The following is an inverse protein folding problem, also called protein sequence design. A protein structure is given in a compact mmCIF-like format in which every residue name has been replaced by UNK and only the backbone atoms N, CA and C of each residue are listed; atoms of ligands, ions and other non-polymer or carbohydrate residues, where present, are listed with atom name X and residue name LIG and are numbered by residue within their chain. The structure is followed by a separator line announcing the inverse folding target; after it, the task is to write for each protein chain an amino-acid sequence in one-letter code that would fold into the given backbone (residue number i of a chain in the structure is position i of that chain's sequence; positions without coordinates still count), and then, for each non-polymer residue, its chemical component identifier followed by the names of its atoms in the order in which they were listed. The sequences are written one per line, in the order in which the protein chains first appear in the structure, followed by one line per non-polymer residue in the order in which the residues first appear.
data_IF_617720351461
#
_entry.id   IF_617720351461
#
_cell.length_a   1.000
_cell.length_b   1.000
_cell.length_c   1.000
_cell.angle_alpha   90.00
_cell.angle_beta   90.00
_cell.angle_gamma   90.00
#
_symmetry.space_group_name_H-M   'P 1'
#
loop_
_entity.id
_entity.type
_entity.pdbx_description
1 polymer ?
#
# COMPACT_ATOMS: atom_id res chain seq x y z
N UNK A 1 13.51 95.90 55.25
CA UNK A 1 12.56 94.94 54.43
C UNK A 1 13.16 94.96 52.51
N UNK A 2 13.11 96.03 51.72
CA UNK A 2 13.69 95.76 50.69
C UNK A 2 14.95 94.79 50.27
N UNK A 3 15.65 94.72 51.01
CA UNK A 3 17.07 93.70 51.16
C UNK A 3 16.34 92.28 51.60
N UNK A 4 16.07 92.39 52.11
CA UNK A 4 14.91 90.84 52.65
C UNK A 4 14.51 90.48 51.73
N UNK A 5 12.94 90.97 50.86
CA UNK A 5 12.39 90.51 49.92
C UNK A 5 13.59 90.55 48.44
N UNK A 6 14.20 91.01 48.09
CA UNK A 6 15.69 90.81 47.33
C UNK A 6 16.17 89.09 47.63
N UNK A 7 16.70 88.96 48.83
CA UNK A 7 17.33 87.51 49.15
C UNK A 7 16.47 86.73 49.27
N UNK A 8 15.18 87.08 49.51
CA UNK A 8 14.14 85.61 49.37
C UNK A 8 13.91 85.25 48.07
N UNK A 9 14.00 86.42 46.91
CA UNK A 9 13.32 85.98 45.86
C UNK A 9 14.80 85.38 44.98
N UNK A 10 16.09 85.84 45.42
CA UNK A 10 17.24 85.42 45.17
C UNK A 10 17.29 83.75 45.42
N UNK A 11 16.95 83.80 46.54
CA UNK A 11 16.63 81.69 47.41
C UNK A 11 15.85 81.17 46.48
N UNK A 12 14.60 81.60 46.16
CA UNK A 12 13.52 81.37 45.65
C UNK A 12 13.39 80.87 44.16
N UNK A 13 14.72 81.86 43.29
CA UNK A 13 15.08 81.52 42.12
C UNK A 13 16.12 80.25 42.05
N UNK A 14 17.15 80.65 43.34
CA UNK A 14 18.00 79.13 43.16
C UNK A 14 17.44 78.18 42.87
N UNK A 15 16.27 77.90 43.85
CA UNK A 15 15.57 76.33 44.07
C UNK A 15 14.52 76.15 42.57
N UNK A 16 14.41 77.21 41.66
CA UNK A 16 13.76 76.76 40.37
C UNK A 16 15.40 76.11 40.08
N UNK A 17 16.22 76.04 39.79
CA UNK A 17 17.14 75.46 38.91
C UNK A 17 17.50 73.81 39.01
N UNK A 18 16.60 73.36 39.20
CA UNK A 18 17.01 71.68 39.42
C UNK A 18 16.84 71.14 38.12
N UNK A 19 18.28 70.68 37.99
CA UNK A 19 18.56 69.86 36.50
C UNK A 19 17.67 69.01 35.87
N UNK A 20 16.87 69.17 35.07
CA UNK A 20 16.00 68.54 34.50
C UNK A 20 16.26 67.55 33.34
N UNK A 21 17.22 67.45 32.66
CA UNK A 21 18.11 66.57 32.00
C UNK A 21 19.37 66.63 31.76
N UNK A 22 20.11 66.09 31.59
CA UNK A 22 21.77 66.13 31.27
C UNK A 22 21.69 66.25 29.82
N UNK A 23 22.49 67.56 29.04
CA UNK A 23 22.79 67.54 27.58
C UNK A 23 24.15 67.06 27.75
N UNK A 24 24.50 66.56 26.47
CA UNK A 24 26.00 66.21 25.99
C UNK A 24 25.79 66.64 24.32
N UNK A 25 26.37 67.59 23.99
CA UNK A 25 26.23 68.18 22.42
C UNK A 25 24.79 68.39 21.96
N UNK A 26 23.56 68.62 23.09
CA UNK A 26 22.59 69.15 22.77
C UNK A 26 22.69 70.26 23.91
N UNK A 27 21.59 71.39 22.98
CA UNK A 27 21.42 72.60 23.93
C UNK A 27 19.70 72.12 24.25
N UNK A 28 19.06 71.28 23.27
CA UNK A 28 17.97 71.13 24.02
C UNK A 28 17.62 69.24 24.28
N UNK A 29 18.22 68.68 25.01
CA UNK A 29 17.73 67.21 25.33
C UNK A 29 16.66 67.14 25.30
N UNK A 30 16.06 65.53 24.49
CA UNK A 30 14.88 65.42 24.21
C UNK A 30 14.24 65.40 25.52
N UNK A 31 13.06 65.50 26.05
CA UNK A 31 11.83 65.65 26.91
C UNK A 31 11.61 64.31 27.68
N UNK A 32 11.81 63.31 27.02
CA UNK A 32 12.04 61.74 27.44
C UNK A 32 12.90 61.76 27.73
N UNK A 33 13.73 62.31 27.87
CA UNK A 33 15.69 61.42 28.83
C UNK A 33 15.93 62.69 29.09
N UNK A 34 16.67 61.93 30.47
CA UNK A 34 17.41 62.39 31.65
C UNK A 34 18.97 62.58 31.35
N UNK A 35 19.36 61.68 30.22
CA UNK A 35 20.51 61.90 30.02
C UNK A 35 20.16 62.04 28.19
N UNK A 36 20.66 63.09 27.28
CA UNK A 36 20.66 63.12 25.48
C UNK A 36 21.87 63.27 25.60
N UNK A 37 22.30 62.23 24.55
CA UNK A 37 23.98 62.41 24.13
C UNK A 37 24.09 62.76 22.32
N UNK A 38 23.94 64.11 21.66
CA UNK A 38 24.16 64.35 20.95
C UNK A 38 25.26 64.54 19.68
N UNK A 39 25.23 63.73 18.85
CA UNK A 39 26.70 63.52 18.02
C UNK A 39 26.61 63.15 16.86
N UNK A 40 27.25 63.26 15.24
CA UNK A 40 27.16 62.84 14.49
C UNK A 40 28.28 61.99 14.02
N UNK A 41 29.18 62.06 15.14
CA UNK A 41 30.63 61.12 14.76
C UNK A 41 31.55 60.52 16.10
N UNK A 42 30.42 61.32 17.29
CA UNK A 42 31.10 59.73 18.65
C UNK A 42 29.53 59.30 19.29
N UNK A 43 29.90 58.23 19.81
CA UNK A 43 28.77 57.57 21.10
C UNK A 43 29.04 57.50 22.22
N UNK A 44 28.17 57.23 23.26
CA UNK A 44 27.98 56.74 24.84
C UNK A 44 28.94 55.39 24.56
N UNK A 45 29.94 55.50 25.26
CA UNK A 45 31.08 54.33 25.96
C UNK A 45 30.58 54.37 27.51
N UNK A 46 29.56 53.19 27.49
CA UNK A 46 29.11 52.43 29.01
C UNK A 46 30.12 51.57 29.32
N UNK A 47 30.23 51.99 30.69
CA UNK A 47 31.52 51.37 31.81
C UNK A 47 31.88 49.97 30.89
N UNK A 48 33.19 49.65 30.71
CA UNK A 48 33.69 48.54 30.09
C UNK A 48 34.66 47.64 31.28
N UNK A 49 34.49 46.41 31.52
CA UNK A 49 35.10 45.67 32.44
C UNK A 49 34.46 44.26 32.08
N UNK A 50 35.54 42.83 32.52
CA UNK A 50 36.01 41.69 32.15
C UNK A 50 34.31 41.01 33.27
N UNK A 51 34.15 39.71 32.16
CA UNK A 51 32.95 39.06 32.79
C UNK A 51 33.04 38.82 34.27
N UNK A 52 34.04 38.39 34.75
CA UNK A 52 34.73 38.30 36.26
C UNK A 52 34.03 39.43 37.20
N UNK A 53 34.42 41.16 36.59
CA UNK A 53 34.20 42.42 37.30
C UNK A 53 32.76 42.32 36.95
N UNK A 54 31.93 41.67 36.10
CA UNK A 54 30.24 42.27 35.82
C UNK A 54 29.75 41.28 37.16
N UNK A 55 30.28 39.87 37.38
CA UNK A 55 29.51 38.90 37.95
C UNK A 55 29.52 39.46 38.96
N UNK A 56 30.34 40.34 39.73
CA UNK A 56 31.03 40.99 41.28
C UNK A 56 30.11 41.76 41.29
N UNK A 57 29.30 42.23 40.34
CA UNK A 57 28.74 43.90 40.85
C UNK A 57 27.47 43.37 41.73
N UNK A 58 27.51 44.34 43.00
CA UNK A 58 26.69 43.65 43.93
C UNK A 58 25.24 44.54 44.15
N UNK A 59 24.71 43.88 43.64
CA UNK A 59 22.46 44.05 43.43
C UNK A 59 22.56 45.08 42.78
N UNK A 60 22.56 44.65 41.23
CA UNK A 60 22.72 45.24 40.04
C UNK A 60 21.57 45.68 40.25
N UNK A 61 21.09 46.58 39.64
CA UNK A 61 19.62 47.29 38.84
C UNK A 61 19.41 46.93 37.79
N UNK A 62 17.84 46.32 37.80
CA UNK A 62 16.87 45.97 36.38
C UNK A 62 17.44 47.27 35.33
N UNK A 63 18.00 46.93 34.08
CA UNK A 63 18.25 47.94 32.94
C UNK A 63 19.84 48.33 33.41
N UNK A 64 20.38 47.91 34.19
CA UNK A 64 21.77 48.21 33.85
C UNK A 64 22.59 47.80 33.10
N UNK A 65 23.57 49.08 31.81
CA UNK A 65 23.95 48.35 31.01
C UNK A 65 25.60 48.46 30.47
N UNK A 66 26.28 47.48 30.52
CA UNK A 66 27.47 47.59 30.69
C UNK A 66 28.19 46.90 29.34
N UNK A 67 29.87 47.24 29.21
CA UNK A 67 30.76 46.56 27.66
C UNK A 67 31.26 45.47 28.38
N UNK A 68 30.83 44.15 28.35
CA UNK A 68 31.92 43.05 28.64
C UNK A 68 33.11 43.22 27.75
N UNK A 69 34.29 43.16 28.15
CA UNK A 69 36.18 43.02 27.08
C UNK A 69 36.20 41.84 27.18
N UNK A 70 35.76 40.65 27.73
CA UNK A 70 35.82 39.39 27.88
C UNK A 70 35.42 38.77 26.70
N UNK A 71 33.97 38.61 26.86
CA UNK A 71 33.28 38.23 26.16
C UNK A 71 32.95 39.06 24.25
N UNK A 72 33.34 40.60 24.67
CA UNK A 72 33.44 41.71 23.09
C UNK A 72 31.80 41.92 23.04
N UNK A 73 31.08 42.17 24.24
CA UNK A 73 29.20 42.24 24.44
C UNK A 73 28.68 43.34 24.83
N UNK A 74 27.84 43.72 24.28
CA UNK A 74 26.87 44.72 25.53
C UNK A 74 26.04 43.45 26.57
N UNK A 75 26.09 43.89 27.62
CA UNK A 75 25.34 42.99 28.55
C UNK A 75 24.40 44.18 29.22
N UNK A 76 23.17 43.51 29.77
CA UNK A 76 21.77 44.23 30.65
C UNK A 76 21.39 43.46 31.45
N UNK A 77 21.72 43.88 32.87
CA UNK A 77 20.78 43.30 33.77
C UNK A 77 19.42 43.24 33.60
N UNK A 78 18.21 41.88 33.87
CA UNK A 78 17.33 42.08 34.11
C UNK A 78 16.76 41.14 34.67
N UNK A 79 15.91 40.64 35.13
CA UNK A 79 15.11 39.80 36.46
C UNK A 79 15.73 38.65 36.71
N UNK A 80 17.14 39.35 37.55
CA UNK A 80 18.59 38.58 38.36
C UNK A 80 19.07 38.10 37.71
N UNK A 81 19.24 38.53 36.14
CA UNK A 81 20.40 37.88 35.02
C UNK A 81 20.87 38.97 34.28
N UNK A 82 22.13 38.42 33.89
CA UNK A 82 23.12 39.31 32.65
C UNK A 82 22.49 38.89 31.32
N UNK A 83 21.86 39.42 30.27
CA UNK A 83 21.67 39.15 29.26
C UNK A 83 22.43 40.07 28.30
N UNK A 84 23.27 39.52 27.23
CA UNK A 84 23.70 40.16 26.11
C UNK A 84 22.51 41.07 25.38
N UNK A 85 22.74 42.03 24.85
CA UNK A 85 21.47 43.25 24.23
C UNK A 85 21.73 42.93 22.48
N UNK A 86 22.42 42.09 22.01
CA UNK A 86 22.52 41.93 20.59
C UNK A 86 23.02 40.96 20.38
N UNK A 87 21.47 40.19 19.78
CA UNK A 87 21.25 38.59 19.28
C UNK A 87 21.75 38.61 17.50
N UNK A 88 22.64 38.70 17.12
CA UNK A 88 23.12 38.46 15.45
C UNK A 88 23.85 37.39 15.52
N UNK A 89 24.19 36.55 16.43
CA UNK A 89 25.26 35.60 16.09
C UNK A 89 24.01 34.43 15.51
N UNK A 90 22.53 34.36 16.10
CA UNK A 90 22.06 32.61 15.68
C UNK A 90 20.87 32.93 14.70
N UNK A 91 20.90 34.32 14.26
CA UNK A 91 19.52 34.77 13.10
C UNK A 91 19.99 35.59 12.33
N UNK A 92 21.19 35.75 11.72
CA UNK A 92 21.53 36.56 10.65
C UNK A 92 20.01 36.74 9.34
N UNK A 93 19.84 37.92 8.90
CA UNK A 93 18.83 38.20 7.99
C UNK A 93 19.70 38.56 6.80
N UNK A 94 19.23 37.37 5.42
CA UNK A 94 19.98 37.33 4.33
C UNK A 94 20.05 38.94 3.86
N UNK A 95 21.19 39.27 2.72
CA UNK A 95 20.70 40.36 2.26
C UNK A 95 20.30 40.69 0.58
N UNK A 96 19.90 39.35 0.21
CA UNK A 96 19.49 38.64 -0.96
C UNK A 96 17.98 38.35 -0.90
N UNK A 97 17.62 38.00 0.50
CA UNK A 97 16.21 37.41 0.61
C UNK A 97 15.78 37.84 2.21
N UNK A 98 14.62 37.85 2.08
CA UNK A 98 13.94 38.06 3.76
C UNK A 98 13.66 36.43 4.78
N UNK A 99 14.70 36.29 4.52
CA UNK A 99 15.05 34.94 5.31
C UNK A 99 15.94 34.85 6.30
N UNK A 100 15.65 34.41 7.73
CA UNK A 100 16.71 34.44 8.83
C UNK A 100 17.27 32.72 8.99
N UNK A 101 18.90 33.11 8.71
CA UNK A 101 19.48 31.55 8.60
C UNK A 101 20.59 31.53 10.02
N UNK A 102 20.63 30.16 10.63
CA UNK A 102 21.76 29.64 10.89
C UNK A 102 22.50 28.78 10.62
N UNK A 103 23.70 29.55 10.48
CA UNK A 103 25.23 29.15 9.74
C UNK A 103 25.61 28.14 10.16
N UNK A 104 26.20 28.21 12.06
CA UNK A 104 26.80 27.53 12.75
C UNK A 104 26.13 27.30 13.54
N UNK A 105 25.04 26.77 13.85
CA UNK A 105 24.56 25.97 15.19
C UNK A 105 23.26 25.56 14.61
N UNK A 106 22.66 25.16 15.71
CA UNK A 106 21.37 23.77 15.60
C UNK A 106 20.20 24.89 16.05
N UNK A 107 19.17 24.65 15.29
CA UNK A 107 17.55 25.73 15.62
C UNK A 107 16.53 24.41 16.64
N UNK A 108 16.58 24.44 18.09
CA UNK A 108 15.61 23.67 18.51
C UNK A 108 14.50 24.34 18.49
N UNK A 109 13.35 23.45 18.44
CA UNK A 109 11.91 24.11 18.54
C UNK A 109 11.39 23.16 19.78
N UNK A 110 10.69 23.91 21.06
CA UNK A 110 10.57 22.57 22.26
C UNK A 110 11.80 22.11 22.69
N UNK A 111 12.86 21.83 22.11
CA UNK A 111 14.17 21.52 22.82
C UNK A 111 14.89 22.30 23.15
N UNK A 112 15.90 22.28 24.17
CA UNK A 112 17.37 22.96 24.53
C UNK A 112 18.53 22.08 24.24
N UNK A 113 18.34 21.11 23.53
CA UNK A 113 19.48 20.17 23.21
C UNK A 113 19.44 19.30 22.02
N UNK A 114 18.97 20.75 20.70
CA UNK A 114 18.95 19.65 19.60
C UNK A 114 19.87 18.76 18.93
N UNK A 115 19.28 17.89 18.42
CA UNK A 115 20.77 16.25 18.11
C UNK A 115 20.80 17.06 16.75
N UNK A 116 19.96 17.62 15.86
CA UNK A 116 19.99 17.94 14.15
C UNK A 116 20.16 19.14 14.46
N UNK A 117 20.58 19.64 13.25
CA UNK A 117 20.36 21.35 12.72
C UNK A 117 19.36 22.23 12.97
N UNK A 118 18.54 20.83 12.76
CA UNK A 118 17.01 21.19 13.14
C UNK A 118 16.03 20.50 13.90
N UNK A 119 15.74 20.41 15.23
CA UNK A 119 15.15 19.20 15.88
C UNK A 119 13.88 20.21 16.48
N UNK A 120 12.85 19.34 16.21
CA UNK A 120 11.69 20.10 16.95
C UNK A 120 11.05 18.78 17.46
N UNK A 121 10.91 19.36 18.89
CA UNK A 121 10.14 18.24 19.70
C UNK A 121 9.01 18.13 19.85
N UNK A 122 8.11 17.76 18.78
CA UNK A 122 6.75 18.70 18.40
C UNK A 122 6.47 18.01 16.67
N UNK A 123 5.36 18.72 16.08
CA UNK A 123 4.45 18.60 15.22
C UNK A 123 5.14 19.54 14.13
N UNK A 124 5.44 19.05 13.15
CA UNK A 124 6.06 19.84 11.62
C UNK A 124 4.83 20.04 10.85
N UNK A 125 4.26 21.43 10.10
CA UNK A 125 3.32 21.42 9.23
C UNK A 125 4.23 22.31 8.48
N UNK A 126 4.17 21.75 6.46
CA UNK A 126 4.66 22.38 5.60
C UNK A 126 3.22 22.88 5.24
N UNK A 127 3.14 23.80 4.41
CA UNK A 127 2.10 24.33 3.68
C UNK A 127 1.97 23.54 2.15
N UNK A 128 3.18 23.47 1.76
CA UNK A 128 3.71 23.11 0.24
C UNK A 128 4.52 22.10 0.49
N UNK A 129 5.92 22.25 -0.49
CA UNK A 129 6.71 20.96 -0.67
C UNK A 129 7.92 20.78 0.15
N UNK A 130 8.35 19.93 0.96
CA UNK A 130 9.48 19.00 1.76
C UNK A 130 9.91 18.41 1.06
N UNK A 131 11.65 20.14 0.10
CA UNK A 131 12.35 19.38 -0.67
C UNK A 131 13.80 18.96 0.30
N UNK A 132 14.47 18.13 -0.67
CA UNK A 132 15.93 17.35 0.73
C UNK A 132 16.14 16.83 -0.67
N UNK A 133 17.95 17.42 -0.76
CA UNK A 133 19.12 16.98 -1.45
C UNK A 133 19.39 15.30 -1.10
N UNK A 134 18.89 14.76 0.11
CA UNK A 134 19.30 13.56 0.81
C UNK A 134 18.25 12.85 1.33
N UNK A 135 18.40 12.27 2.20
CA UNK A 135 17.53 10.86 2.38
C UNK A 135 17.00 11.60 3.75
N UNK A 136 15.04 11.50 3.75
CA UNK A 136 14.48 11.95 5.03
C UNK A 136 14.22 10.65 5.75
N UNK A 137 14.46 10.63 6.82
CA UNK A 137 14.95 9.21 7.68
C UNK A 137 14.11 9.62 8.66
N UNK A 138 12.95 8.80 8.91
CA UNK A 138 11.82 9.16 10.03
C UNK A 138 11.40 8.06 10.76
N UNK A 139 12.04 7.82 12.13
CA UNK A 139 12.30 6.72 13.24
C UNK A 139 10.78 6.39 13.80
N UNK A 140 9.62 7.32 13.52
CA UNK A 140 8.03 7.30 14.52
C UNK A 140 6.91 7.47 13.42
N UNK A 141 6.87 6.95 12.17
CA UNK A 141 5.92 7.49 11.36
C UNK A 141 4.81 6.47 11.26
N UNK A 142 5.45 5.32 11.63
CA UNK A 142 4.61 3.87 11.30
C UNK A 142 3.76 3.42 13.16
N UNK A 143 2.75 4.50 13.32
CA UNK A 143 1.47 4.21 14.04
C UNK A 143 0.66 5.01 14.01
N UNK A 144 -0.59 4.39 13.03
CA UNK A 144 -1.80 4.64 12.95
C UNK A 144 -2.59 5.04 11.53
N UNK A 145 -1.80 4.70 10.35
CA UNK A 145 -2.18 4.62 9.00
C UNK A 145 -1.43 5.57 8.01
N UNK A 146 -0.65 4.87 7.41
CA UNK A 146 -0.41 5.07 5.56
C UNK A 146 0.53 7.23 5.72
N UNK A 147 1.96 6.57 5.29
CA UNK A 147 2.01 7.93 3.66
C UNK A 147 0.83 7.76 2.91
N UNK A 148 0.27 8.84 3.12
CA UNK A 148 -0.24 9.28 1.41
C UNK A 148 0.29 10.02 0.58
N UNK A 149 0.31 9.41 -0.32
CA UNK A 149 1.32 10.92 -1.51
C UNK A 149 0.15 10.50 -2.61
N UNK A 150 -0.40 11.78 -3.44
CA UNK A 150 -1.04 11.87 -4.30
C UNK A 150 -0.30 11.29 -5.70
N UNK A 151 0.63 10.91 -5.65
CA UNK A 151 1.95 10.70 -6.33
C UNK A 151 2.87 9.38 -5.97
N UNK A 152 3.70 9.47 -7.54
CA UNK A 152 4.85 8.21 -7.03
C UNK A 152 5.49 8.37 -5.73
N UNK A 153 5.39 7.30 -4.90
CA UNK A 153 6.26 7.05 -3.72
C UNK A 153 7.21 6.13 -4.50
N UNK A 154 8.33 6.59 -4.57
CA UNK A 154 9.83 6.25 -4.76
C UNK A 154 10.86 5.64 -3.35
N UNK A 155 10.46 4.52 -3.01
CA UNK A 155 11.25 3.81 -2.29
C UNK A 155 11.99 3.31 -2.65
N UNK A 156 13.78 4.06 -2.39
CA UNK A 156 15.15 3.37 -2.78
C UNK A 156 15.76 2.50 -1.56
N UNK A 157 15.06 1.19 -1.41
CA UNK A 157 15.17 0.32 -0.24
C UNK A 157 14.52 -0.16 0.20
N UNK A 158 14.21 -1.37 1.21
CA UNK A 158 13.48 -2.21 1.93
C UNK A 158 12.34 -0.95 2.63
N UNK A 159 11.22 -1.13 1.89
CA UNK A 159 10.00 -0.79 2.14
C UNK A 159 8.76 -1.60 3.57
N UNK A 160 8.93 -1.76 4.33
CA UNK A 160 8.31 -2.36 4.96
C UNK A 160 7.04 -1.84 5.86
N UNK A 161 5.81 -1.76 4.93
CA UNK A 161 4.64 -1.39 4.98
C UNK A 161 4.03 -2.49 6.25
N UNK A 162 3.99 -2.31 7.21
CA UNK A 162 3.43 -2.68 8.15
C UNK A 162 1.84 -3.16 8.74
N UNK A 163 0.92 -2.99 6.99
CA UNK A 163 -0.33 -3.08 6.82
C UNK A 163 -0.57 -2.76 5.46
N UNK A 164 -1.87 -3.09 4.85
CA UNK A 164 -1.94 -2.92 3.43
C UNK A 164 -1.36 -1.42 3.03
N UNK A 165 -0.87 -2.45 1.48
CA UNK A 165 -0.40 -1.34 -0.02
C UNK A 165 -1.57 -1.10 -0.60
N UNK A 166 -1.87 0.04 -0.66
CA UNK A 166 -3.31 0.07 -2.12
C UNK A 166 -2.56 0.99 -3.13
N UNK A 167 -2.35 0.64 -3.72
CA UNK A 167 -2.01 1.38 -5.64
C UNK A 167 -3.08 1.48 -5.73
N UNK A 168 -3.74 2.61 -6.47
CA UNK A 168 -4.81 3.12 -7.22
C UNK A 168 -4.47 3.09 -8.65
N UNK A 169 -3.40 2.36 -9.19
CA UNK A 169 -3.44 2.07 -10.84
C UNK A 169 -2.25 1.07 -10.88
N UNK A 170 -1.59 1.38 -11.26
CA UNK A 170 -0.39 0.58 -12.18
C UNK A 170 0.66 0.07 -11.03
N UNK A 171 0.88 -1.46 -11.05
CA UNK A 171 1.92 -1.73 -9.85
C UNK A 171 2.87 -2.34 -10.83
N UNK A 172 4.41 -1.82 -10.78
CA UNK A 172 5.51 -2.52 -11.83
C UNK A 172 6.64 -2.67 -11.42
N UNK A 173 6.99 -4.07 -10.92
CA UNK A 173 8.11 -4.25 -10.38
C UNK A 173 9.29 -4.37 -11.39
N UNK A 174 10.71 -4.41 -11.91
CA UNK A 174 11.50 -4.58 -11.96
C UNK A 174 12.28 -5.93 -11.80
N UNK A 175 11.39 -6.66 -10.85
CA UNK A 175 12.20 -8.08 -10.53
C UNK A 175 10.74 -8.82 -9.90
N UNK A 176 10.88 -9.71 -9.14
CA UNK A 176 9.74 -10.51 -8.56
C UNK A 176 8.96 -9.40 -7.62
N UNK A 177 7.86 -10.15 -7.80
CA UNK A 177 6.48 -10.11 -6.43
C UNK A 177 6.63 -11.08 -5.68
N UNK A 178 7.48 -11.07 -4.09
CA UNK A 178 7.71 -12.04 -3.42
C UNK A 178 6.23 -11.72 -2.85
N UNK A 179 5.19 -12.30 -2.01
CA UNK A 179 4.38 -12.62 -1.26
C UNK A 179 4.97 -13.67 0.33
N UNK A 180 5.67 -13.28 0.93
CA UNK A 180 6.26 -14.28 2.42
C UNK A 180 5.33 -14.27 3.39
N UNK A 181 4.41 -14.65 3.64
CA UNK A 181 3.18 -15.07 4.42
C UNK A 181 2.45 -16.65 4.81
N UNK A 182 2.25 -17.16 5.58
CA UNK A 182 1.31 -18.84 5.78
C UNK A 182 0.41 -18.98 5.36
N UNK A 183 -0.42 -17.83 4.65
CA UNK A 183 -1.86 -17.68 4.35
C UNK A 183 -1.67 -16.75 3.06
N UNK A 184 -0.84 -16.51 2.45
CA UNK A 184 -0.67 -15.32 1.65
C UNK A 184 -1.72 -15.40 0.55
N UNK A 185 -2.54 -14.65 0.40
CA UNK A 185 -3.88 -14.03 -0.74
C UNK A 185 -3.36 -13.20 -1.64
N UNK A 186 -3.16 -13.02 -2.72
CA UNK A 186 -3.19 -12.06 -3.97
C UNK A 186 -5.13 -11.56 -4.37
N UNK A 187 -5.56 -10.85 -3.50
CA UNK A 187 -7.43 -10.26 -3.60
C UNK A 187 -7.35 -9.66 -4.45
N UNK A 188 -8.09 -9.99 -5.81
CA UNK A 188 -8.78 -8.76 -6.65
C UNK A 188 -10.53 -8.53 -6.54
N UNK A 189 -10.50 -7.39 -5.98
CA UNK A 189 -12.03 -6.57 -5.72
C UNK A 189 -12.13 -5.91 -7.51
N UNK A 190 -13.70 -5.48 -7.90
CA UNK A 190 -14.27 -4.72 -8.42
C UNK A 190 -13.83 -3.27 -7.61
N UNK A 191 -14.39 -2.12 -8.31
CA UNK A 191 -14.38 -0.89 -8.14
C UNK A 191 -15.75 -0.09 -7.00
N UNK A 192 -16.38 -0.97 -6.10
CA UNK A 192 -17.20 -1.51 -5.73
C UNK A 192 -16.60 -1.93 -4.24
N UNK A 193 -15.23 -2.06 -4.04
CA UNK A 193 -14.56 -3.06 -3.02
C UNK A 193 -15.42 -4.18 -2.60
N UNK A 194 -15.91 -4.96 -3.51
CA UNK A 194 -16.17 -6.68 -3.36
C UNK A 194 -15.33 -7.40 -3.80
N UNK A 195 -14.80 -8.47 -2.87
CA UNK A 195 -14.10 -9.29 -2.99
C UNK A 195 -14.64 -10.63 -4.69
N UNK A 196 -13.53 -10.62 -5.76
CA UNK A 196 -13.84 -11.19 -6.96
C UNK A 196 -13.31 -12.86 -6.89
N UNK A 197 -12.20 -12.38 -6.83
CA UNK A 197 -10.91 -13.84 -7.03
C UNK A 197 -9.81 -13.51 -6.61
N UNK A 198 -9.54 -14.44 -6.38
CA UNK A 198 -7.63 -14.70 -5.65
C UNK A 198 -7.00 -15.54 -6.20
N UNK A 199 -5.70 -15.12 -5.60
CA UNK A 199 -4.74 -16.13 -5.96
C UNK A 199 -3.80 -16.40 -4.47
N UNK A 200 -4.16 -17.59 -3.93
CA UNK A 200 -3.80 -18.12 -2.60
C UNK A 200 -3.11 -18.94 -2.16
N UNK A 201 -2.35 -18.73 -1.51
CA UNK A 201 -1.27 -20.29 -0.54
C UNK A 201 -2.39 -20.61 0.70
N UNK A 202 -2.55 -21.90 1.03
CA UNK A 202 -3.43 -22.62 1.47
C UNK A 202 -3.03 -23.77 1.85
N UNK A 203 -2.13 -24.04 2.93
CA UNK A 203 -1.12 -24.99 3.69
C UNK A 203 0.02 -25.25 2.11
N UNK A 204 0.36 -26.28 1.74
CA UNK A 204 1.07 -26.38 0.43
C UNK A 204 0.40 -26.36 -1.21
N UNK A 205 -1.01 -25.64 -0.49
CA UNK A 205 -1.77 -26.08 -2.18
C UNK A 205 -1.56 -24.41 -2.78
N UNK A 206 -1.74 -24.27 -4.06
CA UNK A 206 -1.90 -22.95 -4.67
C UNK A 206 -3.06 -23.22 -5.13
N UNK A 207 -3.97 -22.04 -5.07
CA UNK A 207 -5.25 -21.85 -5.53
C UNK A 207 -5.69 -20.75 -6.26
N UNK A 208 -6.27 -20.96 -7.23
CA UNK A 208 -6.73 -19.98 -8.36
C UNK A 208 -8.14 -20.01 -7.92
N UNK A 209 -9.15 -19.13 -7.73
CA UNK A 209 -10.31 -18.97 -7.43
C UNK A 209 -11.46 -18.05 -7.99
N UNK A 210 -12.71 -18.13 -7.65
CA UNK A 210 -13.73 -16.85 -7.26
C UNK A 210 -14.00 -16.37 -5.68
N UNK A 211 -14.00 -15.95 -4.97
CA UNK A 211 -14.75 -15.72 -3.96
C UNK A 211 -16.29 -15.60 -3.97
N UNK A 212 -16.79 -15.97 -2.70
CA UNK A 212 -18.45 -16.30 -2.55
C UNK A 212 -19.05 -14.62 -3.11
N UNK A 213 -18.66 -13.71 -2.68
CA UNK A 213 -19.13 -12.21 -3.34
C UNK A 213 -18.79 -12.10 -4.42
N UNK A 214 -18.64 -13.09 -5.48
CA UNK A 214 -19.15 -12.90 -6.79
C UNK A 214 -19.93 -13.61 -7.39
N UNK A 215 -21.01 -13.72 -6.99
CA UNK A 215 -22.69 -14.23 -7.48
C UNK A 215 -22.74 -14.60 -8.58
N UNK A 216 -22.33 -13.80 -9.48
CA UNK A 216 -22.71 -13.66 -11.11
C UNK A 216 -21.48 -14.06 -11.82
N UNK A 217 -20.27 -13.91 -11.15
CA UNK A 217 -19.05 -14.35 -11.79
C UNK A 217 -18.28 -15.71 -12.55
N UNK A 218 -17.67 -15.70 -13.19
CA UNK A 218 -16.67 -16.94 -13.31
C UNK A 218 -15.12 -17.12 -13.03
N UNK A 219 -14.57 -17.81 -13.05
CA UNK A 219 -13.10 -17.93 -12.96
C UNK A 219 -13.28 -18.54 -15.03
N UNK A 220 -12.28 -17.50 -15.60
CA UNK A 220 -12.34 -17.99 -16.97
C UNK A 220 -10.57 -17.83 -17.59
N UNK A 221 -10.33 -18.54 -18.12
CA UNK A 221 -9.26 -18.80 -19.42
C UNK A 221 -9.67 -18.33 -20.53
N UNK A 222 -8.51 -16.93 -20.84
CA UNK A 222 -8.71 -16.34 -22.53
C UNK A 222 -7.70 -16.53 -22.69
N UNK A 223 -7.93 -16.40 -24.34
CA UNK A 223 -6.46 -16.60 -25.11
C UNK A 223 -6.88 -16.05 -26.24
N UNK A 224 -5.92 -14.67 -27.12
CA UNK A 224 -6.35 -14.00 -27.89
C UNK A 224 -7.85 -13.36 -28.03
N UNK A 225 -7.99 -12.71 -26.61
CA UNK A 225 -9.02 -11.75 -26.14
C UNK A 225 -10.38 -12.61 -27.01
N UNK A 226 -10.43 -14.10 -26.69
CA UNK A 226 -11.08 -14.66 -26.79
C UNK A 226 -11.84 -16.03 -25.49
N UNK A 227 -13.00 -15.78 -24.39
CA UNK A 227 -13.13 -16.93 -23.59
C UNK A 227 -12.89 -18.33 -23.38
N UNK A 228 -11.98 -19.00 -23.51
CA UNK A 228 -11.82 -20.20 -23.91
C UNK A 228 -12.41 -21.42 -22.92
N UNK A 229 -12.05 -21.24 -22.07
CA UNK A 229 -12.28 -22.29 -20.65
C UNK A 229 -13.18 -21.15 -19.63
N UNK A 230 -14.36 -21.49 -19.32
CA UNK A 230 -14.88 -20.37 -17.91
C UNK A 230 -15.38 -22.24 -16.66
N UNK A 231 -14.74 -21.73 -16.00
CA UNK A 231 -15.22 -22.55 -14.33
C UNK A 231 -16.68 -21.71 -13.91
N UNK A 232 -17.65 -22.25 -13.88
CA UNK A 232 -19.26 -22.09 -13.64
C UNK A 232 -19.15 -22.28 -11.90
N UNK A 233 -20.59 -21.71 -11.45
CA UNK A 233 -20.60 -21.85 -10.44
C UNK A 233 -20.75 -23.03 -9.64
N UNK A 234 -21.09 -23.91 -10.11
CA UNK A 234 -21.25 -25.61 -10.15
C UNK A 234 -20.44 -26.05 -10.08
N UNK A 235 -18.86 -25.10 -10.46
CA UNK A 235 -17.83 -26.37 -10.72
C UNK A 235 -17.45 -26.74 -12.30
N UNK A 236 -18.20 -26.44 -12.97
CA UNK A 236 -18.68 -27.29 -14.21
C UNK A 236 -17.39 -26.46 -15.09
N UNK A 237 -16.83 -26.63 -15.85
CA UNK A 237 -15.30 -26.36 -16.99
C UNK A 237 -16.22 -26.53 -18.76
N UNK A 238 -16.97 -25.41 -18.94
CA UNK A 238 -17.32 -24.70 -19.99
C UNK A 238 -16.60 -24.38 -21.30
N UNK A 239 -16.88 -24.26 -22.33
CA UNK A 239 -16.39 -23.36 -23.60
C UNK A 239 -17.26 -22.28 -23.93
N UNK A 240 -16.74 -21.13 -23.72
CA UNK A 240 -17.64 -19.40 -23.58
C UNK A 240 -17.26 -19.24 -24.95
N UNK A 241 -16.41 -20.08 -25.86
CA UNK A 241 -16.48 -19.61 -27.33
C UNK A 241 -17.39 -19.70 -28.39
N UNK A 242 -18.39 -20.40 -28.35
CA UNK A 242 -18.89 -21.10 -29.29
C UNK A 242 -20.53 -20.57 -29.32
N UNK A 243 -20.93 -20.33 -27.85
CA UNK A 243 -22.27 -20.62 -27.72
C UNK A 243 -22.99 -21.89 -27.07
N UNK A 244 -21.80 -22.66 -26.65
CA UNK A 244 -22.26 -24.17 -26.70
C UNK A 244 -21.39 -24.83 -25.13
N UNK A 245 -22.67 -24.66 -24.77
CA UNK A 245 -22.63 -24.87 -22.89
C UNK A 245 -21.89 -26.61 -22.64
N UNK A 246 -21.35 -27.24 -23.48
CA UNK A 246 -20.98 -28.30 -23.54
C UNK A 246 -20.17 -28.38 -22.52
N UNK A 247 -19.73 -29.49 -21.38
CA UNK A 247 -18.81 -29.83 -20.48
C UNK A 247 -17.41 -30.41 -20.87
N UNK A 248 -16.27 -29.82 -20.91
CA UNK A 248 -15.56 -30.82 -21.16
C UNK A 248 -14.74 -31.38 -20.05
N UNK A 249 -15.60 -32.06 -19.38
CA UNK A 249 -15.55 -33.05 -18.18
C UNK A 249 -16.47 -34.01 -18.73
N UNK A 250 -16.15 -35.10 -18.85
CA UNK A 250 -17.03 -35.76 -19.54
C UNK A 250 -17.98 -37.10 -17.99
N UNK A 251 -19.58 -36.84 -18.12
CA UNK A 251 -20.63 -37.15 -17.35
C UNK A 251 -20.49 -38.50 -16.93
N UNK A 252 -19.20 -39.73 -17.75
CA UNK A 252 -19.34 -40.87 -17.95
C UNK A 252 -18.18 -41.00 -18.54
N UNK A 253 -17.43 -41.97 -18.33
CA UNK A 253 -15.86 -42.33 -19.15
C UNK A 253 -15.61 -43.61 -18.82
N UNK A 254 -14.73 -44.43 -19.61
CA UNK A 254 -14.11 -45.76 -19.21
C UNK A 254 -13.48 -46.62 -20.40
N UNK A 255 -12.27 -46.89 -19.83
CA UNK A 255 -11.38 -48.04 -20.21
C UNK A 255 -12.04 -49.72 -20.22
N UNK A 256 -11.82 -50.39 -21.25
CA UNK A 256 -12.08 -52.01 -20.74
C UNK A 256 -11.57 -52.29 -21.29
N UNK A 257 -10.71 -53.34 -21.34
CA UNK A 257 -9.59 -54.54 -21.56
C UNK A 257 -10.27 -55.60 -22.87
N UNK A 258 -9.40 -56.34 -22.98
CA UNK A 258 -9.29 -57.51 -23.91
C UNK A 258 -10.50 -58.57 -23.43
N UNK A 259 -10.38 -58.35 -22.00
CA UNK A 259 -11.23 -59.90 -21.69
C UNK A 259 -12.92 -58.99 -20.78
N UNK A 260 -12.86 -57.86 -21.06
CA UNK A 260 -13.88 -57.10 -20.81
C UNK A 260 -14.49 -56.69 -19.07
N UNK A 261 -13.07 -56.51 -18.72
CA UNK A 261 -12.83 -56.29 -17.57
C UNK A 261 -12.58 -54.57 -17.39
N UNK A 262 -13.38 -53.86 -16.82
CA UNK A 262 -13.26 -52.73 -16.36
C UNK A 262 -11.34 -51.78 -15.48
N UNK A 263 -10.90 -51.04 -16.37
CA UNK A 263 -9.31 -50.72 -16.42
C UNK A 263 -9.28 -49.58 -15.16
N UNK A 264 -10.42 -48.63 -16.10
CA UNK A 264 -10.25 -47.35 -15.30
C UNK A 264 -11.50 -46.29 -15.85
N UNK A 265 -12.17 -45.17 -15.43
CA UNK A 265 -12.78 -44.49 -15.58
C UNK A 265 -13.32 -43.46 -14.50
N UNK A 266 -14.90 -43.00 -14.66
CA UNK A 266 -15.30 -42.31 -13.44
C UNK A 266 -16.09 -43.58 -12.62
N UNK A 267 -16.69 -43.34 -11.64
CA UNK A 267 -17.11 -44.24 -10.78
C UNK A 267 -18.38 -44.82 -10.48
N UNK A 268 -19.01 -43.52 -11.60
CA UNK A 268 -20.57 -43.98 -11.86
C UNK A 268 -20.36 -45.12 -13.16
N UNK A 269 -19.62 -45.78 -13.47
CA UNK A 269 -19.67 -46.80 -15.05
C UNK A 269 -19.76 -48.36 -13.91
N UNK A 270 -20.83 -48.96 -14.56
CA UNK A 270 -21.16 -50.15 -14.51
C UNK A 270 -20.72 -51.08 -15.49
N UNK A 271 -20.64 -52.15 -16.13
CA UNK A 271 -20.15 -53.26 -17.01
C UNK A 271 -20.68 -54.39 -16.89
N UNK A 272 -21.97 -54.96 -17.10
CA UNK A 272 -22.82 -56.23 -17.32
C UNK A 272 -22.60 -57.06 -18.85
N UNK A 273 -21.85 -58.01 -18.15
CA UNK A 273 -21.00 -58.75 -19.43
C UNK A 273 -22.36 -59.52 -20.10
N UNK A 274 -22.94 -59.71 -21.06
CA UNK A 274 -24.42 -60.19 -21.58
C UNK A 274 -23.87 -60.81 -22.63
N UNK A 275 -24.94 -62.23 -22.31
CA UNK A 275 -24.19 -63.37 -23.08
C UNK A 275 -25.64 -63.64 -24.08
N UNK A 276 -25.32 -64.03 -25.54
CA UNK A 276 -26.55 -64.62 -26.18
C UNK A 276 -26.70 -66.53 -25.76
N UNK A 277 -27.56 -66.92 -25.83
CA UNK A 277 -27.94 -68.23 -25.53
C UNK A 277 -26.56 -69.39 -26.37
N UNK A 278 -25.95 -70.23 -25.78
CA UNK A 278 -25.22 -71.18 -26.70
C UNK A 278 -23.49 -71.13 -26.18
N UNK A 279 -22.73 -70.16 -26.31
CA UNK A 279 -21.38 -69.97 -26.07
C UNK A 279 -21.02 -69.75 -24.86
N UNK A 280 -19.80 -70.14 -24.39
CA UNK A 280 -19.29 -69.84 -22.86
C UNK A 280 -18.31 -68.30 -22.89
N UNK A 281 -18.86 -67.79 -24.20
CA UNK A 281 -17.97 -66.19 -24.43
C UNK A 281 -18.52 -65.29 -24.21
N UNK A 282 -18.88 -64.60 -23.85
CA UNK A 282 -19.99 -63.39 -24.24
C UNK A 282 -19.49 -62.06 -24.89
N UNK A 283 -20.59 -62.34 -25.89
CA UNK A 283 -20.06 -61.08 -27.83
C UNK A 283 -20.76 -59.93 -27.34
N UNK A 284 -21.73 -59.43 -26.30
CA UNK A 284 -21.98 -58.01 -26.07
C UNK A 284 -21.45 -57.61 -24.44
N UNK A 285 -21.32 -56.34 -24.73
CA UNK A 285 -21.46 -56.05 -22.91
C UNK A 285 -22.09 -54.57 -22.60
N UNK A 286 -23.00 -54.67 -22.05
CA UNK A 286 -24.30 -53.51 -21.52
C UNK A 286 -23.12 -52.71 -20.53
N UNK A 287 -23.44 -51.29 -21.18
CA UNK A 287 -22.70 -50.00 -20.43
C UNK A 287 -23.83 -49.42 -19.81
N UNK A 288 -23.21 -49.20 -18.70
CA UNK A 288 -24.44 -48.47 -17.68
C UNK A 288 -23.82 -47.36 -16.99
N UNK A 289 -24.03 -46.27 -17.25
CA UNK A 289 -23.40 -44.84 -16.63
C UNK A 289 -24.49 -44.36 -15.50
N UNK A 290 -24.40 -44.47 -14.38
CA UNK A 290 -25.62 -44.37 -13.36
C UNK A 290 -25.24 -42.74 -13.34
N UNK A 291 -26.56 -42.12 -12.27
CA UNK A 291 -27.13 -41.06 -12.50
C UNK A 291 -26.81 -39.77 -13.61
N UNK A 292 -26.52 -40.42 -15.02
CA UNK A 292 -27.04 -39.41 -16.29
C UNK A 292 -28.55 -39.80 -16.77
N UNK A 293 -29.60 -38.41 -16.89
CA UNK A 293 -30.52 -38.61 -17.13
C UNK A 293 -30.81 -38.39 -18.85
N UNK A 294 -30.25 -37.58 -19.52
CA UNK A 294 -29.82 -37.68 -20.68
C UNK A 294 -28.73 -36.99 -21.41
N UNK A 295 -28.33 -37.75 -22.42
CA UNK A 295 -26.85 -37.16 -23.21
C UNK A 295 -27.26 -36.93 -24.55
N UNK A 296 -26.31 -36.09 -25.21
CA UNK A 296 -26.59 -35.66 -26.42
C UNK A 296 -25.79 -36.56 -27.68
N UNK A 297 -24.46 -36.87 -26.86
CA UNK A 297 -23.38 -37.42 -27.57
C UNK A 297 -22.80 -38.60 -27.01
N UNK A 298 -22.81 -39.65 -27.43
CA UNK A 298 -21.72 -40.83 -26.83
C UNK A 298 -20.67 -40.87 -28.17
N UNK A 299 -19.34 -40.80 -28.02
CA UNK A 299 -18.20 -41.14 -28.59
C UNK A 299 -17.79 -42.86 -28.34
N UNK A 300 -18.50 -43.43 -28.41
CA UNK A 300 -17.27 -45.02 -28.60
C UNK A 300 -16.24 -44.96 -29.60
N UNK A 301 -15.19 -45.15 -29.26
CA UNK A 301 -14.22 -45.70 -29.97
C UNK A 301 -13.60 -46.76 -29.82
N UNK A 302 -14.10 -47.50 -31.14
CA UNK A 302 -13.65 -48.98 -31.39
C UNK A 302 -11.86 -48.93 -31.89
N UNK A 303 -11.23 -49.74 -31.66
CA UNK A 303 -10.55 -50.08 -32.69
C UNK A 303 -11.20 -51.20 -33.90
N UNK A 304 -11.70 -50.52 -34.91
CA UNK A 304 -12.13 -51.57 -35.92
C UNK A 304 -13.77 -52.09 -35.92
N UNK A 305 -14.37 -51.61 -37.59
CA UNK A 305 -15.82 -51.80 -37.49
C UNK A 305 -16.58 -53.34 -38.92
N UNK A 306 -16.70 -52.16 -39.50
CA UNK A 306 -18.18 -52.81 -40.30
C UNK A 306 -18.64 -53.61 -39.84
N UNK A 307 -20.27 -53.63 -40.54
CA UNK A 307 -21.57 -54.11 -40.26
C UNK A 307 -22.61 -55.00 -41.13
N UNK A 308 -22.25 -56.25 -41.28
CA UNK A 308 -23.96 -56.64 -42.17
C UNK A 308 -24.37 -57.53 -41.27
N UNK A 309 -25.88 -56.89 -41.80
CA UNK A 309 -26.97 -57.53 -40.58
C UNK A 309 -27.55 -58.90 -40.85
N UNK A 310 -27.48 -59.37 -42.20
CA UNK A 310 -27.80 -60.87 -42.64
C UNK A 310 -27.86 -62.15 -42.19
N UNK A 311 -26.66 -62.53 -40.86
CA UNK A 311 -26.38 -63.82 -41.52
C UNK A 311 -25.93 -64.33 -39.68
N UNK A 312 -26.19 -63.84 -38.78
CA UNK A 312 -26.79 -64.12 -37.09
C UNK A 312 -25.08 -64.64 -36.72
N UNK A 313 -23.97 -63.91 -37.37
CA UNK A 313 -23.03 -64.36 -36.76
C UNK A 313 -21.83 -63.74 -36.59
N UNK A 314 -20.97 -62.96 -35.41
CA UNK A 314 -20.37 -62.48 -35.23
C UNK A 314 -18.81 -62.44 -35.94
N UNK A 315 -18.66 -61.72 -36.66
CA UNK A 315 -17.02 -61.77 -37.63
C UNK A 315 -16.31 -60.48 -37.64
N UNK A 316 -15.14 -60.06 -37.74
CA UNK A 316 -14.42 -59.00 -37.58
C UNK A 316 -14.21 -58.06 -38.84
N UNK A 317 -14.01 -56.85 -39.07
CA UNK A 317 -14.44 -55.75 -39.96
C UNK A 317 -13.45 -54.30 -39.53
N UNK A 318 -13.37 -53.14 -39.98
CA UNK A 318 -12.55 -52.11 -40.73
C UNK A 318 -12.25 -51.24 -39.45
N UNK A 319 -12.93 -50.12 -39.72
CA UNK A 319 -12.65 -48.32 -38.98
C UNK A 319 -13.47 -47.84 -37.76
N UNK A 320 -13.56 -46.72 -37.10
CA UNK A 320 -14.37 -46.41 -36.15
C UNK A 320 -15.79 -45.78 -36.85
N UNK A 321 -16.66 -45.23 -36.05
CA UNK A 321 -17.76 -44.95 -36.11
C UNK A 321 -18.33 -44.18 -34.76
N UNK A 322 -18.79 -42.62 -35.02
CA UNK A 322 -19.42 -42.07 -34.36
C UNK A 322 -21.17 -42.24 -34.43
N UNK A 323 -22.10 -42.60 -33.11
CA UNK A 323 -23.52 -43.01 -33.10
C UNK A 323 -24.20 -41.93 -32.29
N UNK A 324 -25.25 -41.23 -32.67
CA UNK A 324 -25.85 -40.67 -32.33
C UNK A 324 -27.05 -41.18 -31.10
N UNK A 325 -27.80 -40.50 -29.94
CA UNK A 325 -28.71 -40.96 -29.49
C UNK A 325 -29.83 -41.74 -29.82
N UNK A 326 -30.70 -42.16 -30.87
CA UNK A 326 -31.13 -42.98 -31.57
C UNK A 326 -30.72 -43.90 -32.23
N UNK A 327 -29.38 -44.21 -32.02
CA UNK A 327 -28.90 -45.53 -32.81
C UNK A 327 -28.33 -46.35 -31.62
N UNK A 328 -28.53 -46.21 -30.48
CA UNK A 328 -28.48 -47.15 -28.81
C UNK A 328 -29.43 -47.21 -28.30
N UNK A 329 -30.50 -46.39 -28.07
CA UNK A 329 -31.67 -46.52 -27.20
C UNK A 329 -33.02 -47.04 -28.08
N UNK A 330 -33.83 -47.95 -27.31
CA UNK A 330 -34.83 -48.42 -27.54
C UNK A 330 -35.77 -47.84 -26.51
N UNK A 331 -36.69 -46.83 -26.97
CA UNK A 331 -37.37 -45.48 -26.66
C UNK A 331 -38.35 -45.72 -25.06
N UNK A 332 -38.33 -46.83 -24.65
CA UNK A 332 -38.77 -47.83 -23.80
C UNK A 332 -38.56 -48.12 -22.10
N UNK A 333 -37.30 -48.16 -21.91
CA UNK A 333 -36.25 -48.17 -20.38
C UNK A 333 -35.98 -46.79 -20.30
N UNK A 334 -35.69 -46.37 -19.03
CA UNK A 334 -35.14 -45.11 -18.60
C UNK A 334 -33.44 -45.15 -18.09
N UNK A 335 -33.22 -46.44 -18.62
CA UNK A 335 -31.42 -46.51 -18.62
C UNK A 335 -30.71 -46.08 -19.58
N UNK A 336 -29.66 -44.95 -19.12
CA UNK A 336 -29.00 -45.27 -20.76
C UNK A 336 -28.00 -46.53 -20.85
N UNK A 337 -28.62 -47.34 -21.21
CA UNK A 337 -27.83 -48.69 -21.71
C UNK A 337 -27.43 -48.64 -23.24
N UNK A 338 -26.03 -48.70 -23.04
CA UNK A 338 -25.26 -48.84 -24.68
C UNK A 338 -24.79 -50.41 -24.98
N UNK A 339 -25.22 -51.17 -25.82
CA UNK A 339 -24.81 -52.53 -25.96
C UNK A 339 -24.09 -52.17 -27.04
N UNK A 340 -22.27 -52.87 -26.56
CA UNK A 340 -21.11 -53.17 -27.48
C UNK A 340 -20.51 -54.66 -27.56
N UNK A 341 -19.57 -54.77 -28.91
CA UNK A 341 -19.47 -56.12 -29.61
C UNK A 341 -18.47 -55.81 -29.74
N UNK A 342 -17.65 -55.48 -28.92
CA UNK A 342 -16.23 -55.98 -28.57
C UNK A 342 -15.56 -55.92 -27.39
N UNK A 343 -14.61 -56.58 -27.64
CA UNK A 343 -13.62 -56.51 -26.24
C UNK A 343 -12.19 -55.51 -26.15
N UNK A 344 -12.02 -54.91 -25.57
CA UNK A 344 -10.74 -53.79 -25.97
C UNK A 344 -11.08 -52.19 -25.99
N UNK A 345 -11.93 -51.65 -25.14
CA UNK A 345 -12.60 -50.38 -26.12
C UNK A 345 -12.57 -48.71 -25.07
N UNK A 346 -12.78 -48.11 -25.81
CA UNK A 346 -13.10 -46.87 -24.99
C UNK A 346 -14.25 -45.70 -24.62
N UNK A 347 -15.29 -45.66 -23.85
CA UNK A 347 -15.82 -44.65 -24.44
C UNK A 347 -16.12 -43.28 -23.33
N UNK A 348 -16.74 -42.52 -24.12
CA UNK A 348 -17.09 -40.81 -23.28
C UNK A 348 -18.28 -40.31 -23.80
N UNK A 349 -19.07 -39.72 -22.84
CA UNK A 349 -20.38 -39.52 -22.74
C UNK A 349 -20.02 -37.91 -21.97
N UNK A 350 -20.68 -37.68 -23.16
CA UNK A 350 -20.60 -36.10 -22.36
C UNK A 350 -22.31 -35.48 -22.66
N UNK A 351 -22.75 -34.22 -22.05
CA UNK A 351 -23.85 -33.91 -21.84
C UNK A 351 -24.27 -33.43 -23.49
#
# INVERSE_FOLDING_TARGET
MRKIVLLFILISSAYLLNAQSVGIGTTTPNASAQLDVASTNKGLLVPRMTSTNRILITSPANGLVVYDTTQNRMYQYQNGVWRFLINNDYWVQSTTRNWVYNGTDSVGIGTASPTQRLDVNGNIRSRDDLLSDGSVIATGIVSGSSLQTSGNLAVSGIGNVGGDFTANGNLTTYSDLIIYNTGATMQLKNGSNVNKGFFQLSGDNVRLGTNSGNTTGKLIFRNNGADRIAVEADGKLTTPATGDNRSLIPLCYGLVNENGDWVGGTDNVTIEKVGTQGTSTPCYYRIICSGITLSSIISVTPDITYLDHAAGRCYLGGTARVYTYSDFFNTTTQNNEFLYYHSGFSFVIYK
#
